data_IF_170841621587
#
_entry.id   IF_170841621587
#
_cell.length_a   1.000
_cell.length_b   1.000
_cell.length_c   1.000
_cell.angle_alpha   90.00
_cell.angle_beta   90.00
_cell.angle_gamma   90.00
#
_symmetry.space_group_name_H-M   'P 1'
#
loop_
_entity.id
_entity.type
_entity.pdbx_description
1 polymer ?
#
# COMPACT_ATOMS: atom_id res chain seq x y z
N UNK A 1 -45.20 -11.87 45.54
CA UNK A 1 -46.14 -10.79 45.23
C UNK A 1 -45.84 -10.75 42.95
N UNK A 2 -47.16 -11.23 42.04
CA UNK A 2 -47.43 -10.71 41.01
C UNK A 2 -47.84 -9.41 40.41
N UNK A 3 -47.46 -8.85 39.72
CA UNK A 3 -48.17 -8.42 38.18
C UNK A 3 -48.36 -6.80 38.67
N UNK A 4 -48.17 -5.76 38.41
CA UNK A 4 -49.06 -5.11 36.48
C UNK A 4 -48.08 -4.61 35.55
N UNK A 5 -48.43 -5.22 34.21
CA UNK A 5 -48.14 -4.36 33.38
C UNK A 5 -48.91 -3.67 33.10
N UNK A 6 -49.04 -2.48 32.38
CA UNK A 6 -49.44 -2.57 31.09
C UNK A 6 -48.60 -1.66 29.82
N UNK A 7 -48.91 -1.95 28.82
CA UNK A 7 -49.30 -1.44 27.35
C UNK A 7 -48.28 -0.21 26.48
N UNK A 8 -47.63 -0.78 26.31
CA UNK A 8 -46.84 -0.16 25.11
C UNK A 8 -46.13 -0.72 23.59
N UNK A 9 -46.73 -1.86 24.00
CA UNK A 9 -46.77 -2.88 22.70
C UNK A 9 -47.42 -2.29 21.38
N UNK A 10 -47.60 -1.25 21.15
CA UNK A 10 -48.05 -0.72 19.52
C UNK A 10 -48.01 0.25 19.28
N UNK A 11 -46.31 1.36 19.96
CA UNK A 11 -46.04 1.84 18.81
C UNK A 11 -44.69 1.58 18.22
N UNK A 12 -44.16 0.31 18.56
CA UNK A 12 -42.79 -0.30 17.79
C UNK A 12 -43.43 -1.03 16.54
N UNK A 13 -44.91 -0.42 15.68
CA UNK A 13 -44.93 -1.04 14.48
C UNK A 13 -44.86 0.08 13.40
N UNK A 14 -44.22 0.75 12.22
CA UNK A 14 -44.93 1.34 11.08
C UNK A 14 -44.16 2.57 11.17
N UNK A 15 -42.78 2.96 11.03
CA UNK A 15 -42.29 3.53 10.57
C UNK A 15 -41.34 3.50 9.96
N UNK A 16 -41.03 2.34 8.83
CA UNK A 16 -39.70 2.16 7.85
C UNK A 16 -39.03 3.87 7.41
N UNK A 17 -38.47 4.51 7.34
CA UNK A 17 -38.05 5.44 6.50
C UNK A 17 -36.69 5.07 6.17
N UNK A 18 -36.91 5.27 4.71
CA UNK A 18 -35.60 4.49 3.32
C UNK A 18 -35.16 6.08 4.00
N UNK A 19 -33.83 5.61 4.10
CA UNK A 19 -32.76 6.47 5.01
C UNK A 19 -32.03 7.02 3.89
N UNK A 20 -32.14 8.25 2.85
CA UNK A 20 -32.07 8.42 1.61
C UNK A 20 -30.72 8.19 1.36
N UNK A 21 -29.30 8.90 2.65
CA UNK A 21 -28.22 8.67 2.89
C UNK A 21 -27.48 7.24 2.05
N UNK A 22 -28.49 6.11 2.13
CA UNK A 22 -27.77 4.82 2.45
C UNK A 22 -27.26 4.47 0.82
N UNK A 23 -27.66 5.46 0.04
CA UNK A 23 -27.28 5.26 -1.37
C UNK A 23 -26.24 6.12 -2.00
N UNK A 24 -25.62 6.94 -0.81
CA UNK A 24 -24.59 7.86 -1.15
C UNK A 24 -23.25 7.45 -0.68
N UNK A 25 -23.53 6.42 -0.13
CA UNK A 25 -22.19 5.98 0.84
C UNK A 25 -21.56 4.80 -0.14
N UNK A 26 -22.54 3.90 -0.83
CA UNK A 26 -21.10 3.56 -2.19
C UNK A 26 -21.03 4.68 -3.50
N UNK A 27 -21.60 5.23 -3.66
CA UNK A 27 -21.54 6.49 -4.73
C UNK A 27 -20.37 7.43 -4.48
N UNK A 28 -20.10 7.47 -3.07
CA UNK A 28 -18.63 8.46 -2.39
C UNK A 28 -17.88 7.44 -2.62
N UNK A 29 -17.78 5.67 -2.11
CA UNK A 29 -16.61 4.90 -2.54
C UNK A 29 -16.22 4.26 -4.03
N UNK A 30 -17.10 4.27 -4.74
CA UNK A 30 -17.01 4.43 -6.41
C UNK A 30 -16.14 5.38 -6.61
N UNK A 31 -16.47 7.07 -5.96
CA UNK A 31 -16.31 7.99 -6.80
C UNK A 31 -14.14 8.12 -6.29
N UNK A 32 -13.76 7.47 -5.26
CA UNK A 32 -12.75 7.28 -4.88
C UNK A 32 -11.70 6.31 -5.69
N UNK A 33 -12.25 5.51 -6.08
CA UNK A 33 -11.58 4.34 -6.93
C UNK A 33 -10.48 4.68 -7.88
N UNK A 34 -10.41 6.12 -8.72
CA UNK A 34 -9.47 5.67 -9.75
C UNK A 34 -7.80 6.59 -9.61
N UNK A 35 -8.13 7.02 -8.23
CA UNK A 35 -6.75 7.24 -7.68
C UNK A 35 -5.77 6.16 -7.48
N UNK A 36 -5.72 4.99 -7.17
CA UNK A 36 -4.96 3.86 -6.97
C UNK A 36 -4.49 3.16 -8.17
N UNK A 37 -5.40 3.40 -9.68
CA UNK A 37 -4.72 2.37 -10.46
C UNK A 37 -3.52 2.85 -11.88
N UNK A 38 -2.83 4.25 -11.37
CA UNK A 38 -2.34 4.88 -12.64
C UNK A 38 -0.95 4.69 -12.12
N UNK A 39 -0.56 3.81 -11.81
CA UNK A 39 1.04 3.09 -11.79
C UNK A 39 1.29 1.28 -12.26
N UNK A 40 1.26 1.87 -13.47
CA UNK A 40 1.81 0.53 -14.57
C UNK A 40 3.37 0.59 -14.30
N UNK A 41 3.61 -0.42 -13.41
CA UNK A 41 5.17 -0.88 -12.80
C UNK A 41 5.21 -2.27 -14.05
N UNK A 42 6.38 -2.38 -14.09
CA UNK A 42 6.76 -3.72 -14.99
C UNK A 42 7.89 -4.19 -14.05
N UNK A 43 7.99 -5.14 -13.87
CA UNK A 43 8.13 -6.37 -13.30
C UNK A 43 9.02 -7.57 -13.39
N UNK A 44 9.78 -8.13 -14.25
CA UNK A 44 10.62 -8.95 -14.82
C UNK A 44 11.82 -9.72 -13.78
N UNK A 45 12.39 -10.57 -13.26
CA UNK A 45 12.77 -11.18 -13.08
C UNK A 45 14.04 -11.96 -14.52
N UNK A 46 15.24 -11.80 -14.26
CA UNK A 46 16.30 -12.27 -15.02
C UNK A 46 16.35 -13.98 -14.85
N UNK A 47 17.32 -14.66 -16.08
CA UNK A 47 17.47 -16.16 -15.80
C UNK A 47 18.78 -15.82 -14.46
N UNK A 48 19.48 -15.02 -14.16
CA UNK A 48 20.33 -14.85 -13.40
C UNK A 48 20.19 -14.52 -12.30
N UNK A 49 18.50 -14.09 -12.06
CA UNK A 49 18.04 -13.90 -10.94
C UNK A 49 17.73 -12.70 -10.17
N UNK A 50 18.47 -11.47 -11.35
CA UNK A 50 18.25 -10.26 -11.16
C UNK A 50 16.68 -9.93 -10.86
N UNK A 51 15.51 -8.88 -10.51
CA UNK A 51 14.99 -8.67 -10.67
C UNK A 51 14.93 -7.31 -11.57
N UNK A 52 14.27 -6.71 -12.56
CA UNK A 52 14.59 -5.57 -13.05
C UNK A 52 12.78 -5.24 -12.29
N UNK A 53 12.35 -3.75 -12.13
CA UNK A 53 11.53 -2.82 -12.28
C UNK A 53 11.40 -1.85 -12.59
N UNK A 54 10.74 -1.94 -13.28
CA UNK A 54 10.09 -0.46 -14.31
C UNK A 54 9.25 0.68 -13.79
N UNK A 55 8.92 1.81 -13.72
CA UNK A 55 7.96 2.48 -13.63
C UNK A 55 8.10 3.91 -14.63
N UNK A 56 7.33 3.77 -15.84
CA UNK A 56 7.60 4.84 -16.40
C UNK A 56 6.39 6.09 -15.78
N UNK A 57 6.81 7.37 -16.00
CA UNK A 57 6.61 8.57 -15.56
C UNK A 57 6.92 9.23 -16.75
N UNK A 58 6.01 10.12 -17.52
CA UNK A 58 6.31 11.10 -18.54
C UNK A 58 5.67 12.38 -17.95
N UNK A 59 6.04 12.42 -16.66
CA UNK A 59 6.02 14.24 -16.30
C UNK A 59 7.49 14.87 -16.66
N UNK A 60 8.43 14.24 -16.81
CA UNK A 60 9.19 14.99 -17.13
C UNK A 60 10.51 13.95 -18.24
N UNK A 61 11.62 14.42 -18.79
CA UNK A 61 12.25 13.82 -19.92
C UNK A 61 13.75 13.23 -19.01
N UNK A 62 13.31 12.97 -17.68
CA UNK A 62 14.78 12.41 -17.41
C UNK A 62 14.34 10.59 -16.44
N UNK A 63 15.76 9.94 -16.43
CA UNK A 63 15.84 8.96 -16.38
C UNK A 63 16.08 8.53 -14.66
N UNK A 64 15.83 7.80 -14.03
CA UNK A 64 16.91 7.54 -13.32
C UNK A 64 17.25 5.75 -12.94
N UNK A 65 18.05 5.46 -12.53
CA UNK A 65 18.65 4.31 -12.54
C UNK A 65 19.29 3.95 -10.92
N UNK A 66 19.19 2.98 -10.54
CA UNK A 66 19.09 2.60 -9.30
C UNK A 66 19.78 0.90 -9.27
N UNK A 67 20.69 0.18 -8.59
CA UNK A 67 20.73 -1.25 -8.26
C UNK A 67 20.74 -1.77 -6.81
N UNK A 68 19.89 -2.05 -6.45
CA UNK A 68 19.82 -2.70 -5.02
C UNK A 68 20.49 -3.99 -4.24
N UNK A 69 21.76 -4.22 -4.15
CA UNK A 69 21.33 -5.24 -3.66
C UNK A 69 21.65 -5.52 -1.88
N UNK A 70 21.35 -6.94 -1.95
CA UNK A 70 20.44 -7.48 -0.39
C UNK A 70 21.61 -8.11 0.27
N UNK A 71 22.64 -6.62 0.80
CA UNK A 71 23.57 -6.79 1.23
C UNK A 71 23.91 -5.82 2.25
N UNK A 72 24.73 -5.39 3.58
CA UNK A 72 24.92 -4.35 3.67
C UNK A 72 25.96 -4.84 5.59
N UNK A 73 25.65 -3.69 6.11
CA UNK A 73 26.74 -4.12 7.37
C UNK A 73 26.31 -5.15 8.21
N UNK A 74 24.95 -5.05 8.35
CA UNK A 74 23.81 -6.38 9.39
C UNK A 74 24.75 -7.73 8.73
N UNK A 75 25.14 -8.00 7.77
CA UNK A 75 25.56 -9.30 7.11
C UNK A 75 27.25 -8.98 7.47
N UNK A 76 27.95 -8.36 8.40
CA UNK A 76 29.03 -8.35 8.42
C UNK A 76 29.44 -9.65 9.83
N UNK A 77 31.04 -9.62 9.29
CA UNK A 77 31.17 -10.85 10.45
C UNK A 77 31.99 -10.21 11.45
N UNK A 78 32.25 -10.10 13.07
CA UNK A 78 32.52 -9.66 13.70
C UNK A 78 34.54 -9.66 13.35
N UNK A 79 34.91 -8.66 13.23
CA UNK A 79 36.42 -8.38 13.09
C UNK A 79 36.31 -7.83 11.57
N UNK A 80 35.04 -8.09 10.81
CA UNK A 80 35.34 -7.63 9.11
C UNK A 80 34.42 -6.59 9.19
N UNK A 81 34.01 -5.07 10.55
CA UNK A 81 33.28 -4.28 10.67
C UNK A 81 33.60 -2.99 9.38
N UNK A 82 32.75 -2.60 8.50
CA UNK A 82 32.76 -1.30 7.64
C UNK A 82 33.11 -1.86 6.13
N UNK A 83 33.14 -3.56 5.70
CA UNK A 83 33.86 -3.85 4.49
C UNK A 83 32.36 -3.62 3.69
N UNK A 84 30.94 -3.39 3.90
CA UNK A 84 30.42 -2.80 3.17
C UNK A 84 30.48 -1.40 2.42
N UNK A 85 30.54 -0.45 3.60
CA UNK A 85 31.08 0.84 3.43
C UNK A 85 32.10 1.43 3.02
N UNK A 86 33.16 0.18 2.72
CA UNK A 86 34.21 0.69 2.30
C UNK A 86 34.39 0.38 0.43
N UNK A 87 33.75 -0.84 0.27
CA UNK A 87 33.41 -1.36 -0.98
C UNK A 87 32.58 -0.42 -1.87
N UNK A 88 31.27 0.49 -0.75
CA UNK A 88 30.69 1.52 -1.44
C UNK A 88 31.69 2.33 -1.76
N UNK A 89 32.33 3.34 -1.41
CA UNK A 89 33.49 4.14 -1.62
C UNK A 89 34.18 3.57 -2.40
N UNK A 90 34.49 2.30 -2.90
CA UNK A 90 35.73 1.80 -3.92
C UNK A 90 35.06 1.30 -5.23
N UNK A 91 33.24 0.89 -5.37
CA UNK A 91 33.05 1.01 -6.32
C UNK A 91 32.93 2.36 -7.59
N UNK A 92 33.06 3.96 -7.13
CA UNK A 92 33.05 5.00 -7.60
C UNK A 92 34.58 4.89 -7.54
N UNK A 93 35.87 4.48 -7.06
CA UNK A 93 37.41 4.60 -7.40
C UNK A 93 38.19 4.30 -8.57
N UNK A 94 37.17 4.15 -9.36
CA UNK A 94 37.86 3.39 -10.47
C UNK A 94 39.37 3.58 -10.97
#
# INVERSE_FOLDING_TARGET
>A
MPAREPDTVKFYQKQFMPMPYARLIPLLLALAAPLAALADTFEQQLANGLRIIVKEDHRAPTVAHMVWYRAGSMDETNGRTGVAHVLEHMMFKG
#
